data_IF_805786384345
#
_entry.id   IF_805786384345
#
_cell.length_a   1.000
_cell.length_b   1.000
_cell.length_c   1.000
_cell.angle_alpha   90.00
_cell.angle_beta   90.00
_cell.angle_gamma   90.00
#
_symmetry.space_group_name_H-M   'P 1'
#
loop_
_entity.id
_entity.type
_entity.pdbx_description
1 polymer ?
#
# COMPACT_ATOMS: atom_id res chain seq x y z
N UNK A 1 46.25 15.72 32.57
CA UNK A 1 45.11 15.21 31.93
C UNK A 1 44.78 15.93 30.74
N UNK A 2 45.25 15.86 29.24
CA UNK A 2 45.13 16.68 28.31
C UNK A 2 44.35 15.75 27.20
N UNK A 3 43.27 15.85 27.18
CA UNK A 3 42.41 15.10 25.91
C UNK A 3 43.16 15.07 24.83
N UNK A 4 43.35 13.88 24.42
CA UNK A 4 44.17 13.61 22.86
C UNK A 4 43.24 14.17 21.83
N UNK A 5 42.69 15.24 21.36
CA UNK A 5 41.64 14.96 20.38
C UNK A 5 42.26 13.80 19.44
N UNK A 6 41.66 13.36 18.89
CA UNK A 6 41.57 12.03 17.83
C UNK A 6 41.56 12.55 16.44
N UNK A 7 42.77 13.06 15.63
CA UNK A 7 43.01 13.18 14.70
C UNK A 7 42.34 12.60 13.87
N UNK A 8 41.25 12.80 12.82
CA UNK A 8 40.01 11.84 12.26
C UNK A 8 40.66 11.20 11.08
N UNK A 9 41.11 10.17 10.65
CA UNK A 9 41.01 9.58 9.37
C UNK A 9 40.94 7.82 10.07
N UNK A 10 39.58 7.38 10.31
CA UNK A 10 39.14 6.38 10.70
C UNK A 10 39.16 5.42 9.23
N UNK A 11 40.35 4.33 9.13
CA UNK A 11 39.96 3.34 8.33
C UNK A 11 40.70 2.76 6.98
N UNK A 12 40.88 4.39 6.86
CA UNK A 12 42.06 3.81 5.17
C UNK A 12 43.79 4.36 5.91
N UNK A 13 44.84 3.20 5.18
CA UNK A 13 45.90 3.26 5.24
C UNK A 13 46.50 4.95 5.29
N UNK A 14 46.62 5.48 5.95
CA UNK A 14 47.48 6.83 5.67
C UNK A 14 48.59 6.65 4.96
N UNK A 15 48.28 7.51 2.97
CA UNK A 15 49.76 7.78 2.85
C UNK A 15 50.62 8.27 3.66
N UNK A 16 51.48 7.79 4.46
CA UNK A 16 52.82 8.51 4.98
C UNK A 16 53.53 8.91 4.04
N UNK A 17 53.57 10.08 3.26
CA UNK A 17 54.57 10.62 2.40
C UNK A 17 55.74 11.17 3.46
N UNK A 18 56.39 10.70 3.03
CA UNK A 18 58.28 10.66 3.73
C UNK A 18 58.47 12.17 2.84
N UNK A 19 58.19 13.10 3.25
CA UNK A 19 59.00 14.17 3.27
C UNK A 19 60.26 14.72 3.35
N UNK A 20 60.80 14.76 1.72
CA UNK A 20 62.40 14.89 2.17
C UNK A 20 62.72 16.73 1.65
N UNK A 21 61.95 17.05 0.72
CA UNK A 21 62.41 18.28 0.82
C UNK A 21 60.82 19.80 0.73
N UNK A 22 61.92 20.40 0.79
CA UNK A 22 60.62 22.01 1.00
C UNK A 22 59.42 21.85 -0.17
N UNK A 23 59.85 21.64 -1.00
CA UNK A 23 58.84 21.76 -2.38
C UNK A 23 57.74 20.87 -1.78
N UNK A 24 58.27 19.13 -1.60
CA UNK A 24 56.82 18.46 -1.46
C UNK A 24 56.34 18.90 -0.27
N UNK A 25 56.30 19.48 0.56
CA UNK A 25 55.86 20.20 1.93
C UNK A 25 54.93 21.09 1.55
N UNK A 26 55.54 21.77 0.64
CA UNK A 26 54.42 23.32 0.13
C UNK A 26 53.39 22.73 -1.03
N UNK A 27 53.47 21.18 -1.43
CA UNK A 27 52.78 20.75 -2.34
C UNK A 27 51.82 20.18 -1.58
N UNK A 28 52.12 19.33 -0.60
CA UNK A 28 51.43 18.69 0.18
C UNK A 28 50.20 19.60 1.05
N UNK A 29 50.94 21.20 1.24
CA UNK A 29 50.20 22.29 1.88
C UNK A 29 49.24 22.74 0.75
N UNK A 30 49.45 23.11 -0.06
CA UNK A 30 48.05 23.51 -1.49
C UNK A 30 47.13 22.36 -1.81
N UNK A 31 47.49 21.04 -1.61
CA UNK A 31 46.58 19.56 -2.08
C UNK A 31 45.73 19.90 -0.81
N UNK A 32 46.45 19.85 0.66
CA UNK A 32 45.38 20.01 1.60
C UNK A 32 44.58 21.35 1.68
N UNK A 33 44.88 22.63 1.33
CA UNK A 33 44.41 23.75 1.59
C UNK A 33 43.06 23.29 -0.06
N UNK A 34 43.59 22.83 -0.89
CA UNK A 34 42.44 22.62 -2.15
C UNK A 34 41.30 21.62 -1.23
N UNK A 35 41.71 20.65 -0.35
CA UNK A 35 40.26 19.46 0.25
C UNK A 35 39.29 20.46 0.74
N UNK A 36 38.14 20.40 0.15
CA UNK A 36 37.11 20.93 0.63
C UNK A 36 36.16 19.86 1.60
N UNK A 37 35.83 20.16 2.57
CA UNK A 37 35.37 18.99 3.87
C UNK A 37 34.09 18.68 3.13
N UNK A 38 33.35 17.73 3.61
CA UNK A 38 32.54 16.39 3.97
C UNK A 38 31.60 17.08 4.19
N UNK A 39 30.09 17.84 3.87
CA UNK A 39 28.93 17.87 4.72
C UNK A 39 28.36 16.97 5.36
N UNK A 40 28.54 16.05 5.55
CA UNK A 40 27.94 14.31 6.05
C UNK A 40 26.82 14.21 5.22
N UNK A 41 25.71 13.43 5.72
CA UNK A 41 24.69 12.59 4.92
C UNK A 41 23.29 13.37 5.92
N UNK A 42 23.75 14.08 6.81
CA UNK A 42 22.85 14.50 8.00
C UNK A 42 23.12 15.05 9.17
N UNK A 43 22.41 15.83 9.78
CA UNK A 43 22.33 15.97 11.66
C UNK A 43 22.26 15.10 12.63
N UNK A 44 23.03 14.81 13.33
CA UNK A 44 22.44 13.91 14.27
C UNK A 44 21.56 13.88 14.59
N UNK A 45 20.80 12.65 14.64
CA UNK A 45 19.71 12.22 15.11
C UNK A 45 18.70 12.65 14.07
N UNK A 46 19.26 13.62 13.02
CA UNK A 46 18.07 13.39 11.66
C UNK A 46 17.21 12.65 11.35
N UNK A 47 17.74 11.39 11.07
CA UNK A 47 17.49 10.06 10.89
C UNK A 47 17.17 9.24 12.12
N UNK A 48 15.77 8.89 12.61
CA UNK A 48 15.91 8.32 13.75
C UNK A 48 16.02 6.21 13.44
N UNK A 49 16.85 6.21 12.77
CA UNK A 49 17.52 4.95 12.64
C UNK A 49 18.69 4.67 13.08
N UNK A 50 18.36 3.61 14.06
CA UNK A 50 20.45 2.88 14.45
C UNK A 50 20.15 2.12 13.05
N UNK A 51 21.00 2.92 12.39
CA UNK A 51 21.82 2.43 11.08
C UNK A 51 22.54 0.93 11.71
N UNK A 52 22.23 0.03 10.67
CA UNK A 52 23.06 -1.47 11.50
C UNK A 52 24.42 -1.22 11.59
N UNK A 53 25.20 -0.26 10.85
CA UNK A 53 26.49 -0.27 10.26
C UNK A 53 26.84 1.40 11.60
N UNK A 54 27.96 1.48 12.08
CA UNK A 54 28.72 2.25 13.08
C UNK A 54 28.42 3.65 12.31
N UNK A 55 27.52 4.08 12.78
CA UNK A 55 27.98 5.81 11.97
C UNK A 55 28.72 6.12 12.53
N UNK A 56 29.61 7.55 11.76
CA UNK A 56 30.38 8.16 11.91
C UNK A 56 30.12 9.89 11.97
N UNK A 57 30.12 9.99 13.90
CA UNK A 57 29.28 11.54 13.66
C UNK A 57 30.89 12.35 14.06
N UNK A 58 30.65 13.70 13.87
CA UNK A 58 31.40 14.75 13.82
C UNK A 58 30.94 16.09 13.58
N UNK A 59 30.82 16.47 14.59
CA UNK A 59 30.59 18.24 14.72
C UNK A 59 29.21 18.27 14.69
N UNK A 60 28.70 17.26 15.46
CA UNK A 60 26.86 17.23 15.19
C UNK A 60 26.58 16.72 13.78
N UNK A 61 26.86 16.24 13.31
CA UNK A 61 27.02 15.68 11.81
C UNK A 61 27.37 13.94 11.92
N UNK A 62 26.14 13.54 10.77
CA UNK A 62 26.48 12.21 10.66
C UNK A 62 27.63 11.58 9.18
N UNK A 63 28.01 10.71 9.46
CA UNK A 63 28.85 10.13 8.08
C UNK A 63 28.87 9.58 7.52
N UNK A 64 28.94 8.71 6.02
CA UNK A 64 28.72 7.40 5.99
C UNK A 64 30.16 6.80 6.25
N UNK A 65 29.66 5.42 7.07
CA UNK A 65 30.71 4.65 7.43
C UNK A 65 32.03 4.68 6.58
N UNK A 66 32.04 4.73 4.97
CA UNK A 66 32.84 4.77 3.97
C UNK A 66 33.39 6.03 3.33
N UNK A 67 32.73 8.01 4.37
CA UNK A 67 33.13 8.28 4.23
C UNK A 67 34.94 9.10 4.49
N UNK A 68 35.40 10.03 2.99
CA UNK A 68 36.71 10.34 3.43
C UNK A 68 36.71 11.79 3.52
N UNK A 69 36.10 11.90 4.37
CA UNK A 69 35.95 13.27 4.71
C UNK A 69 36.19 14.27 3.82
N UNK A 70 36.11 14.56 2.39
CA UNK A 70 36.36 15.32 1.24
C UNK A 70 35.29 15.10 0.44
N UNK A 71 34.62 16.21 -0.02
CA UNK A 71 33.56 16.55 -1.21
C UNK A 71 34.38 17.29 -2.68
N UNK A 72 33.01 17.01 -3.60
CA UNK A 72 33.96 17.40 -5.06
C UNK A 72 33.39 18.96 -4.81
N UNK A 73 32.45 19.50 -4.25
CA UNK A 73 31.91 21.02 -3.69
C UNK A 73 31.55 21.21 -2.83
N UNK A 74 31.38 22.66 -2.36
CA UNK A 74 31.58 22.95 -0.70
C UNK A 74 29.96 23.04 -0.39
N UNK A 75 28.84 22.90 -1.79
CA UNK A 75 27.83 22.89 -1.74
C UNK A 75 27.11 21.53 -1.54
N UNK A 76 27.69 20.66 -1.36
CA UNK A 76 27.29 19.02 -2.21
C UNK A 76 28.02 18.00 -0.72
N UNK A 77 27.64 16.72 -0.27
CA UNK A 77 28.25 15.70 0.40
C UNK A 77 29.05 14.84 -1.00
N UNK A 78 30.29 14.45 -0.27
CA UNK A 78 30.70 12.91 -0.95
C UNK A 78 29.75 12.10 -1.92
N UNK A 79 30.07 11.61 -2.43
CA UNK A 79 28.73 10.55 -3.30
C UNK A 79 28.52 9.49 -2.35
N UNK A 80 29.65 8.83 -1.23
CA UNK A 80 29.29 8.24 -0.22
C UNK A 80 27.67 8.28 0.51
N UNK A 81 27.86 9.53 0.72
CA UNK A 81 27.54 10.47 1.95
C UNK A 81 25.48 10.93 1.58
N UNK A 82 26.12 11.21 0.00
CA UNK A 82 24.60 11.64 -1.02
C UNK A 82 24.10 10.23 -1.20
N UNK A 83 24.72 9.03 -1.27
CA UNK A 83 23.84 7.76 -1.68
C UNK A 83 23.31 7.04 -0.39
N UNK A 84 23.93 7.59 0.75
CA UNK A 84 23.20 6.97 2.11
C UNK A 84 22.08 7.89 2.28
N UNK A 85 21.86 8.98 2.48
CA UNK A 85 20.70 10.01 2.47
C UNK A 85 19.93 9.47 1.80
N UNK A 86 20.01 8.77 0.22
CA UNK A 86 19.07 8.64 -0.84
C UNK A 86 18.40 7.19 0.02
N UNK A 87 19.14 6.84 0.52
CA UNK A 87 18.53 5.34 1.23
C UNK A 87 17.95 5.32 2.31
N UNK A 88 18.42 6.31 3.00
CA UNK A 88 17.63 6.68 4.29
C UNK A 88 16.06 7.10 4.22
N UNK A 89 16.39 8.00 2.64
CA UNK A 89 14.95 8.55 2.57
C UNK A 89 13.74 7.92 2.15
N UNK A 90 14.43 6.68 0.94
CA UNK A 90 13.75 5.94 -0.09
C UNK A 90 13.24 4.97 1.53
N UNK A 91 13.89 4.42 2.35
CA UNK A 91 13.44 3.53 3.86
C UNK A 91 12.09 3.79 4.52
N UNK A 92 12.39 5.16 4.51
CA UNK A 92 11.36 6.05 5.34
C UNK A 92 10.08 6.14 4.32
N UNK A 93 10.09 6.55 3.48
CA UNK A 93 9.08 6.69 2.13
C UNK A 93 8.40 4.98 2.25
N UNK A 94 9.49 4.23 2.10
CA UNK A 94 8.81 2.83 1.87
C UNK A 94 8.17 2.44 3.29
N UNK A 95 8.66 2.97 4.25
CA UNK A 95 7.82 2.50 5.38
C UNK A 95 6.62 3.18 5.56
N UNK A 96 6.36 4.25 5.44
CA UNK A 96 4.85 5.14 5.19
C UNK A 96 4.27 4.41 4.13
N UNK A 97 4.64 4.10 2.97
CA UNK A 97 3.71 3.50 1.76
C UNK A 97 3.09 2.42 2.70
N UNK A 98 3.85 1.40 2.70
CA UNK A 98 4.02 -0.18 3.08
C UNK A 98 2.37 0.18 4.39
N UNK A 99 2.68 0.61 5.53
CA UNK A 99 1.56 0.92 6.31
C UNK A 99 0.64 1.27 5.84
N UNK A 100 -0.14 2.52 4.58
CA UNK A 100 -1.16 2.63 3.57
C UNK A 100 -1.49 1.51 2.92
N UNK A 101 -0.88 0.49 2.53
CA UNK A 101 -0.93 -0.54 1.89
C UNK A 101 -1.74 -1.25 2.47
N UNK A 102 -1.22 -1.88 3.66
CA UNK A 102 -1.69 -2.89 4.51
C UNK A 102 -3.47 -2.49 4.99
N UNK A 103 -2.96 -1.48 5.11
CA UNK A 103 -4.79 -0.64 5.75
C UNK A 103 -5.46 -0.95 4.24
N UNK A 104 -5.57 -0.15 3.23
CA UNK A 104 -6.15 -0.15 2.03
C UNK A 104 -6.74 -1.38 1.62
N UNK A 105 -5.45 -2.41 1.64
CA UNK A 105 -5.36 -4.24 1.08
C UNK A 105 -6.62 -4.70 2.37
N UNK A 106 -7.07 -4.58 3.62
CA UNK A 106 -7.47 -4.92 4.48
C UNK A 106 -9.29 -4.86 4.24
N UNK A 107 -9.62 -2.89 3.80
CA UNK A 107 -10.49 -2.81 3.54
C UNK A 107 -11.24 -3.05 1.79
N UNK A 108 -10.19 -2.91 0.77
CA UNK A 108 -10.77 -4.03 0.01
C UNK A 108 -11.07 -5.49 -0.10
N UNK A 109 -10.28 -6.30 0.90
CA UNK A 109 -10.87 -7.65 0.83
C UNK A 109 -12.23 -8.03 1.70
N UNK A 110 -12.31 -6.48 2.72
CA UNK A 110 -13.52 -6.87 3.59
C UNK A 110 -14.39 -6.42 2.89
N UNK A 111 -14.48 -5.54 1.52
CA UNK A 111 -15.56 -5.42 0.81
C UNK A 111 -15.99 -6.28 -0.14
N UNK A 112 -14.55 -6.65 -0.60
CA UNK A 112 -15.09 -7.85 -1.47
C UNK A 112 -16.30 -9.04 -1.01
N UNK A 113 -15.51 -9.38 0.29
CA UNK A 113 -16.39 -10.69 0.96
C UNK A 113 -17.86 -9.80 1.44
N UNK A 114 -17.89 -9.09 1.45
CA UNK A 114 -19.70 -8.02 1.85
C UNK A 114 -20.33 -8.53 0.49
N UNK A 115 -19.49 -8.46 -0.54
CA UNK A 115 -19.82 -8.30 -2.17
C UNK A 115 -20.29 -9.63 -2.43
N UNK A 116 -19.49 -10.81 -1.98
CA UNK A 116 -19.80 -12.29 -2.53
C UNK A 116 -21.01 -12.52 -1.63
N UNK A 117 -20.66 -12.52 -0.28
CA UNK A 117 -21.82 -13.14 0.59
C UNK A 117 -23.46 -12.29 0.34
N UNK A 118 -23.33 -11.00 -0.21
CA UNK A 118 -24.53 -10.66 -0.77
C UNK A 118 -25.22 -11.19 -2.38
N UNK A 119 -24.27 -11.66 -2.47
CA UNK A 119 -24.43 -11.95 -4.39
C UNK A 119 -25.45 -13.18 -3.91
N UNK A 120 -24.34 -14.38 -2.95
CA UNK A 120 -24.75 -15.84 -2.32
C UNK A 120 -26.52 -15.34 -1.76
N UNK A 121 -26.62 -14.36 -1.27
CA UNK A 121 -28.09 -14.33 -0.88
C UNK A 121 -28.99 -14.17 -1.72
N UNK A 122 -28.63 -12.94 -2.58
CA UNK A 122 -29.96 -12.90 -3.47
C UNK A 122 -29.86 -14.74 -4.48
N UNK A 123 -28.85 -15.01 -4.95
CA UNK A 123 -28.90 -16.42 -5.97
C UNK A 123 -30.16 -17.17 -4.90
N UNK A 124 -29.80 -17.74 -3.67
CA UNK A 124 -30.77 -18.69 -2.52
C UNK A 124 -32.05 -18.20 -3.12
N UNK A 125 -32.65 -16.57 -2.74
CA UNK A 125 -33.48 -16.27 -3.10
C UNK A 125 -34.41 -16.69 -3.97
N UNK A 126 -33.42 -15.80 -5.29
CA UNK A 126 -33.91 -16.32 -6.86
C UNK A 126 -34.42 -18.14 -6.75
N UNK A 127 -33.32 -19.09 -6.07
CA UNK A 127 -33.58 -20.32 -6.56
C UNK A 127 -34.43 -20.49 -5.40
N UNK A 128 -35.33 -20.02 -4.23
CA UNK A 128 -36.19 -20.25 -3.03
C UNK A 128 -37.37 -20.07 -4.42
N UNK A 129 -37.49 -18.81 -5.20
CA UNK A 129 -38.85 -18.28 -5.81
C UNK A 129 -38.81 -19.33 -6.94
N UNK A 130 -37.86 -19.32 -7.43
CA UNK A 130 -38.04 -20.95 -8.42
C UNK A 130 -38.99 -21.77 -8.26
N UNK A 131 -38.14 -22.69 -7.11
CA UNK A 131 -39.36 -23.60 -6.50
C UNK A 131 -40.07 -23.53 -6.01
N UNK A 132 -40.66 -22.30 -5.30
CA UNK A 132 -42.28 -21.88 -5.00
C UNK A 132 -42.91 -21.94 -6.60
N UNK A 133 -42.36 -20.92 -7.63
CA UNK A 133 -43.14 -21.30 -8.55
C UNK A 133 -43.67 -22.32 -8.99
N UNK A 134 -42.52 -23.02 -9.40
CA UNK A 134 -42.67 -25.11 -9.51
C UNK A 134 -43.67 -25.45 -8.67
N UNK A 135 -43.75 -25.20 -7.66
CA UNK A 135 -44.65 -26.02 -6.53
C UNK A 135 -46.03 -25.20 -7.19
N UNK A 136 -46.42 -24.06 -7.40
CA UNK A 136 -47.45 -23.39 -7.45
C UNK A 136 -48.09 -24.14 -8.97
N UNK A 137 -47.06 -23.89 -9.66
CA UNK A 137 -47.24 -24.55 -11.44
C UNK A 137 -47.93 -25.61 -11.25
N UNK A 138 -47.38 -26.82 -10.28
CA UNK A 138 -47.78 -28.07 -10.15
C UNK A 138 -49.17 -28.14 -9.10
N UNK A 139 -49.71 -27.85 -8.39
CA UNK A 139 -50.55 -27.73 -7.72
C UNK A 139 -51.93 -27.43 -9.10
N UNK A 140 -51.19 -26.08 -9.40
CA UNK A 140 -52.71 -25.52 -10.22
C UNK A 140 -52.47 -26.16 -12.12
N UNK A 141 -51.92 -27.06 -12.04
CA UNK A 141 -51.26 -28.26 -12.95
C UNK A 141 -52.91 -29.37 -12.42
N UNK A 142 -53.11 -29.61 -10.79
CA UNK A 142 -53.64 -30.50 -10.52
C UNK A 142 -55.26 -29.95 -9.65
N UNK A 143 -55.63 -28.50 -10.15
CA UNK A 143 -56.60 -28.56 -9.46
C UNK A 143 -57.47 -28.47 -11.23
N UNK A 144 -58.47 -29.00 -10.93
CA UNK A 144 -59.64 -29.43 -12.33
C UNK A 144 -59.99 -27.87 -12.50
N UNK A 145 -60.04 -27.41 -13.90
CA UNK A 145 -60.59 -26.16 -14.37
C UNK A 145 -62.44 -25.93 -13.97
N UNK A 146 -63.10 -26.91 -13.58
CA UNK A 146 -64.27 -27.00 -13.21
C UNK A 146 -64.16 -26.61 -11.36
N UNK A 147 -63.51 -27.10 -10.73
CA UNK A 147 -63.22 -26.55 -8.97
C UNK A 147 -62.86 -25.26 -9.20
N UNK A 148 -62.01 -24.79 -10.04
CA UNK A 148 -61.63 -23.25 -10.36
C UNK A 148 -63.12 -22.59 -10.32
N UNK A 149 -64.06 -23.08 -11.62
CA UNK A 149 -65.28 -22.10 -12.04
C UNK A 149 -66.06 -21.90 -10.70
N UNK A 150 -66.32 -23.14 -10.19
CA UNK A 150 -66.88 -23.22 -8.99
C UNK A 150 -67.11 -22.52 -7.74
N UNK A 151 -65.44 -22.26 -7.34
CA UNK A 151 -64.69 -21.37 -6.62
C UNK A 151 -65.03 -20.04 -6.39
N UNK A 152 -64.97 -19.13 -8.22
CA UNK A 152 -64.79 -18.33 -8.96
C UNK A 152 -66.61 -17.74 -8.96
N UNK A 153 -67.53 -18.85 -8.85
CA UNK A 153 -69.06 -18.79 -8.95
C UNK A 153 -69.71 -18.13 -7.46
N UNK A 154 -68.67 -18.70 -6.17
CA UNK A 154 -69.22 -18.58 -4.62
C UNK A 154 -68.71 -17.01 -4.40
N UNK A 155 -67.91 -16.13 -5.53
CA UNK A 155 -67.49 -14.99 -4.94
C UNK A 155 -68.15 -14.07 -5.28
N UNK A 156 -68.45 -12.59 -4.68
CA UNK A 156 -69.20 -11.63 -5.03
C UNK A 156 -68.72 -11.03 -6.41
N UNK A 157 -69.83 -10.64 -6.83
CA UNK A 157 -69.73 -10.25 -8.71
C UNK A 157 -68.54 -9.31 -9.07
N UNK A 158 -68.66 -8.36 -8.19
CA UNK A 158 -67.45 -7.36 -8.38
C UNK A 158 -65.94 -8.16 -8.74
N UNK A 159 -65.63 -8.77 -7.74
CA UNK A 159 -64.66 -9.77 -7.23
C UNK A 159 -64.15 -10.79 -8.33
N UNK A 160 -65.94 -11.61 -8.90
CA UNK A 160 -65.52 -12.57 -9.81
C UNK A 160 -64.94 -12.12 -11.19
N UNK A 161 -65.20 -10.88 -11.33
CA UNK A 161 -64.56 -10.33 -12.74
C UNK A 161 -62.68 -9.71 -12.61
N UNK A 162 -62.52 -9.45 -11.81
CA UNK A 162 -61.10 -9.35 -11.32
C UNK A 162 -60.30 -10.75 -11.26
N UNK A 163 -60.70 -11.35 -10.53
CA UNK A 163 -59.99 -13.09 -10.64
C UNK A 163 -59.79 -13.41 -11.76
N UNK A 164 -60.91 -13.57 -12.46
CA UNK A 164 -61.22 -13.59 -13.97
C UNK A 164 -60.18 -13.23 -14.66
N UNK A 165 -59.64 -11.77 -14.60
CA UNK A 165 -59.21 -11.19 -15.15
C UNK A 165 -57.74 -11.43 -14.99
N UNK A 166 -57.03 -11.67 -13.75
CA UNK A 166 -56.20 -11.95 -12.87
C UNK A 166 -55.62 -13.95 -14.01
N UNK A 167 -56.50 -14.50 -13.49
CA UNK A 167 -56.19 -15.18 -14.40
C UNK A 167 -55.99 -15.60 -15.94
N UNK A 168 -56.89 -14.84 -16.51
CA UNK A 168 -56.53 -14.65 -18.28
C UNK A 168 -54.97 -14.23 -18.12
N UNK A 169 -54.67 -13.08 -17.36
CA UNK A 169 -53.21 -12.51 -17.81
C UNK A 169 -52.61 -13.75 -17.10
N UNK A 170 -52.69 -14.46 -16.25
CA UNK A 170 -51.19 -15.40 -15.96
C UNK A 170 -51.27 -16.56 -16.52
N UNK A 171 -52.22 -16.61 -17.65
CA UNK A 171 -52.44 -17.61 -18.58
C UNK A 171 -51.77 -17.42 -20.00
N UNK A 172 -51.35 -15.92 -20.42
CA UNK A 172 -50.25 -14.95 -21.42
C UNK A 172 -49.03 -15.66 -20.84
N UNK A 173 -48.11 -16.35 -21.57
CA UNK A 173 -46.75 -16.23 -21.26
C UNK A 173 -46.18 -15.51 -20.87
N UNK A 174 -45.97 -14.62 -20.56
CA UNK A 174 -44.90 -13.24 -20.68
C UNK A 174 -44.03 -13.77 -21.56
N UNK A 175 -44.28 -12.44 -22.93
CA UNK A 175 -43.32 -12.58 -23.80
C UNK A 175 -41.75 -12.19 -23.19
N UNK A 176 -40.77 -13.47 -24.44
CA UNK A 176 -39.29 -13.07 -23.92
C UNK A 176 -39.20 -11.70 -24.06
N UNK A 177 -38.69 -10.90 -22.68
CA UNK A 177 -37.53 -9.82 -22.90
C UNK A 177 -36.57 -10.18 -22.46
#
# INVERSE_FOLDING_TARGET
KQTSSDSFCASHKIKTLDITDIEMAEELLRDVDSMIPCRGFGKTGEFGVNLKYKEKTFDGRTFSPSCRGVAPTPEKACPQCKHLRRLLLNRESYRRRKGKNVAQSQKLSYRLKLRTAQAKRSRLSVLQAKSLIKQMKEKNARNDSTAFEEAVKALPIKQQQQVKACFAAAKRNPRKG
#
